data_IF_158972279780
#
_entry.id   IF_158972279780
#
_cell.length_a   1.000
_cell.length_b   1.000
_cell.length_c   1.000
_cell.angle_alpha   90.00
_cell.angle_beta   90.00
_cell.angle_gamma   90.00
#
_symmetry.space_group_name_H-M   'P 1'
#
loop_
_entity.id
_entity.type
_entity.pdbx_description
1 polymer ?
#
# COMPACT_ATOMS: atom_id res chain seq x y z
N UNK A 1 -9.50 -42.32 18.71
CA UNK A 1 -10.71 -42.42 17.98
C UNK A 1 -10.83 -40.80 17.73
N UNK A 2 -10.79 -40.36 16.27
CA UNK A 2 -11.53 -39.25 15.80
C UNK A 2 -10.53 -37.31 16.93
N UNK A 3 -9.82 -37.19 16.19
CA UNK A 3 -9.24 -35.97 16.17
C UNK A 3 -10.18 -34.77 15.86
N UNK A 4 -10.58 -34.26 16.63
CA UNK A 4 -11.61 -33.04 16.22
C UNK A 4 -11.00 -32.07 14.86
N UNK A 5 -10.94 -32.01 13.51
CA UNK A 5 -10.20 -31.16 12.81
C UNK A 5 -11.42 -29.97 13.09
N UNK A 6 -10.78 -28.84 13.49
CA UNK A 6 -10.97 -27.26 13.14
C UNK A 6 -11.14 -26.81 11.70
N UNK A 7 -12.36 -26.87 11.46
CA UNK A 7 -12.64 -26.07 9.64
C UNK A 7 -11.98 -25.10 9.84
N UNK A 8 -11.42 -24.40 8.91
CA UNK A 8 -11.13 -22.66 8.42
C UNK A 8 -12.68 -22.33 8.44
N UNK A 9 -12.84 -21.03 9.38
CA UNK A 9 -14.22 -20.12 9.55
C UNK A 9 -13.82 -19.56 7.98
N UNK A 10 -14.78 -19.51 7.26
CA UNK A 10 -15.27 -18.75 6.42
C UNK A 10 -14.72 -17.30 6.53
N UNK A 11 -14.11 -16.05 5.69
CA UNK A 11 -13.87 -14.61 5.85
C UNK A 11 -15.44 -14.00 5.80
N UNK A 12 -15.30 -13.44 6.75
CA UNK A 12 -16.94 -12.62 7.14
C UNK A 12 -17.32 -11.96 6.03
N UNK A 13 -18.65 -12.53 5.84
CA UNK A 13 -19.16 -12.04 4.63
C UNK A 13 -19.61 -10.28 4.91
N UNK A 14 -19.02 -9.62 4.14
CA UNK A 14 -19.16 -8.63 3.52
C UNK A 14 -20.38 -7.32 4.23
N UNK A 15 -20.66 -6.58 5.23
CA UNK A 15 -21.88 -6.17 5.32
C UNK A 15 -21.96 -4.84 4.40
N UNK A 16 -23.26 -4.68 3.42
CA UNK A 16 -23.78 -4.02 2.55
C UNK A 16 -23.67 -2.35 3.08
N UNK A 17 -23.27 -2.28 4.82
CA UNK A 17 -22.83 -0.66 5.07
C UNK A 17 -21.84 -0.38 4.36
N UNK A 18 -20.62 -1.73 4.68
CA UNK A 18 -18.98 -1.11 5.08
C UNK A 18 -18.67 -0.99 3.36
N UNK A 19 -19.44 -1.46 2.49
CA UNK A 19 -19.41 -1.96 0.66
C UNK A 19 -20.08 -0.29 0.68
N UNK A 20 -20.86 0.45 0.92
CA UNK A 20 -21.18 1.73 0.79
C UNK A 20 -20.36 2.69 1.38
N UNK A 21 -20.16 2.55 2.39
CA UNK A 21 -19.02 3.36 2.90
C UNK A 21 -18.03 3.30 2.58
N UNK A 22 -17.19 2.36 1.94
CA UNK A 22 -16.01 2.83 1.25
C UNK A 22 -15.95 3.45 -0.24
N UNK A 23 -17.18 3.30 -1.32
CA UNK A 23 -17.81 3.55 -2.31
C UNK A 23 -17.68 5.28 -2.23
N UNK A 24 -18.47 5.48 -1.56
CA UNK A 24 -18.53 7.45 -0.95
C UNK A 24 -17.17 7.97 -0.79
N UNK A 25 -16.57 7.05 0.33
CA UNK A 25 -15.35 7.59 0.65
C UNK A 25 -14.11 7.74 -0.67
N UNK A 26 -14.21 6.86 -1.49
CA UNK A 26 -13.63 6.44 -2.68
C UNK A 26 -13.54 7.59 -3.83
N UNK A 27 -15.07 7.84 -3.88
CA UNK A 27 -15.79 9.06 -4.78
C UNK A 27 -14.88 10.04 -3.83
N UNK A 28 -15.19 10.90 -2.73
CA UNK A 28 -14.79 11.47 -2.25
C UNK A 28 -13.38 11.92 -2.36
N UNK A 29 -12.51 10.74 -2.27
CA UNK A 29 -11.08 11.16 -2.17
C UNK A 29 -10.54 11.31 -3.66
N UNK A 30 -11.06 10.36 -4.48
CA UNK A 30 -10.79 11.27 -6.10
C UNK A 30 -10.91 12.13 -6.93
N UNK A 31 -12.20 12.78 -5.98
CA UNK A 31 -12.65 14.42 -6.30
C UNK A 31 -11.34 15.41 -5.40
N UNK A 32 -10.92 15.08 -4.67
CA UNK A 32 -9.68 15.76 -3.83
C UNK A 32 -8.98 16.21 -4.82
N UNK A 33 -8.38 17.67 -4.11
CA UNK A 33 -7.19 18.08 -4.54
C UNK A 33 -5.88 17.42 -4.85
N UNK A 34 -6.03 16.47 -3.80
CA UNK A 34 -4.76 15.68 -3.67
C UNK A 34 -4.12 15.11 -5.52
N UNK A 35 -4.96 14.99 -6.19
CA UNK A 35 -4.27 14.38 -7.13
C UNK A 35 -3.56 15.22 -7.78
N UNK A 36 -3.35 16.41 -7.56
CA UNK A 36 -2.04 17.42 -8.41
C UNK A 36 -0.85 17.38 -8.19
N UNK A 37 -0.08 16.48 -6.62
CA UNK A 37 0.64 16.16 -6.87
C UNK A 37 1.06 14.82 -7.45
N UNK A 38 0.62 14.07 -7.47
CA UNK A 38 1.03 12.70 -8.28
C UNK A 38 0.91 13.08 -9.89
N UNK A 39 -0.09 14.01 -10.40
CA UNK A 39 -0.30 14.06 -11.83
C UNK A 39 0.27 15.81 -12.15
N UNK A 40 1.04 16.18 -11.74
CA UNK A 40 2.18 17.23 -12.28
C UNK A 40 3.10 16.67 -13.07
N UNK A 41 3.23 15.69 -14.03
CA UNK A 41 4.03 15.25 -14.90
C UNK A 41 3.23 15.17 -16.21
N UNK A 42 3.73 15.63 -17.45
CA UNK A 42 3.02 15.66 -18.54
C UNK A 42 3.32 14.19 -18.87
N UNK A 43 2.20 13.34 -19.10
CA UNK A 43 2.03 11.80 -19.66
C UNK A 43 3.03 12.32 -21.12
N UNK A 44 4.02 11.54 -21.25
CA UNK A 44 4.53 11.72 -22.56
C UNK A 44 3.93 11.30 -23.74
N UNK A 45 4.07 11.78 -24.83
CA UNK A 45 3.53 11.11 -26.02
C UNK A 45 3.90 9.41 -26.44
N UNK A 46 2.77 8.78 -25.87
CA UNK A 46 3.08 7.48 -26.39
C UNK A 46 2.92 7.39 -28.14
N UNK A 47 3.89 5.84 -28.46
CA UNK A 47 3.08 5.43 -29.92
C UNK A 47 1.85 4.88 -29.49
N UNK A 48 1.16 4.57 -31.21
CA UNK A 48 -0.33 4.53 -31.44
C UNK A 48 -0.53 3.15 -30.34
N UNK A 49 0.48 2.31 -30.38
CA UNK A 49 0.01 0.66 -29.96
C UNK A 49 0.43 0.71 -28.01
N UNK A 50 1.22 1.60 -27.71
CA UNK A 50 1.37 1.69 -26.33
C UNK A 50 0.24 2.36 -26.04
N UNK A 51 0.13 3.41 -26.81
CA UNK A 51 -1.71 4.25 -26.09
C UNK A 51 -2.44 3.28 -25.87
N UNK A 52 -2.84 2.62 -27.01
CA UNK A 52 -4.10 1.85 -26.89
C UNK A 52 -3.76 1.25 -26.06
N UNK A 53 -2.38 0.28 -25.80
CA UNK A 53 -2.89 -0.57 -24.63
C UNK A 53 -2.56 -0.09 -23.47
N UNK A 54 -2.28 1.24 -22.97
CA UNK A 54 -2.44 2.51 -21.81
C UNK A 54 -3.76 2.38 -21.32
N UNK A 55 -4.53 2.73 -22.88
CA UNK A 55 -5.91 2.87 -22.43
C UNK A 55 -6.94 1.65 -22.17
N UNK A 56 -6.58 0.35 -23.03
CA UNK A 56 -7.35 -0.80 -22.13
C UNK A 56 -6.80 -1.30 -21.06
N UNK A 57 -5.63 -1.64 -20.62
CA UNK A 57 -5.18 -2.41 -19.38
C UNK A 57 -5.08 -1.33 -18.38
N UNK A 58 -4.30 -0.08 -18.67
CA UNK A 58 -3.97 0.70 -17.35
C UNK A 58 -4.69 1.76 -16.77
N UNK A 59 -5.20 2.79 -18.19
CA UNK A 59 -6.35 3.99 -17.42
C UNK A 59 -7.51 2.93 -17.13
N UNK A 60 -7.67 3.76 -16.24
CA UNK A 60 -9.17 3.51 -15.07
C UNK A 60 -10.19 4.82 -15.37
N UNK A 61 -11.12 4.22 -14.59
CA UNK A 61 -11.83 5.39 -14.46
C UNK A 61 -12.73 5.07 -12.67
N UNK A 62 -13.51 6.15 -11.94
CA UNK A 62 -13.88 5.91 -10.78
C UNK A 62 -14.52 4.46 -10.39
N UNK A 63 -15.36 4.22 -11.50
CA UNK A 63 -16.49 3.40 -10.90
C UNK A 63 -15.58 1.61 -10.87
N UNK A 64 -14.68 1.75 -12.18
CA UNK A 64 -13.68 0.63 -12.02
C UNK A 64 -12.62 0.61 -11.38
N UNK A 65 -12.62 1.82 -10.59
CA UNK A 65 -11.33 1.58 -9.66
C UNK A 65 -11.95 1.31 -8.24
N UNK A 66 -13.24 1.76 -8.13
CA UNK A 66 -14.06 1.31 -7.25
C UNK A 66 -13.94 -0.05 -7.20
N UNK A 67 -15.12 -0.55 -8.35
CA UNK A 67 -15.00 -2.10 -8.09
C UNK A 67 -13.57 -2.71 -8.07
N UNK A 68 -12.71 -2.46 -8.26
CA UNK A 68 -11.48 -2.86 -8.38
C UNK A 68 -10.69 -2.96 -6.63
N UNK A 69 -11.00 -1.83 -6.04
CA UNK A 69 -11.00 -2.33 -4.29
C UNK A 69 -11.64 -3.28 -3.69
N UNK A 70 -13.31 -3.21 -4.56
CA UNK A 70 -13.94 -4.08 -3.94
C UNK A 70 -13.44 -5.46 -4.24
N UNK A 71 -13.25 -5.74 -5.60
CA UNK A 71 -13.05 -7.27 -5.76
C UNK A 71 -12.36 -7.14 -5.28
N UNK A 72 -10.95 -6.46 -4.80
CA UNK A 72 -9.25 -7.08 -4.48
C UNK A 72 -9.41 -7.25 -2.70
N UNK A 73 -10.66 -6.94 -2.45
CA UNK A 73 -10.42 -7.03 -0.55
C UNK A 73 -9.89 -8.27 -0.32
N UNK A 74 -9.71 -8.10 0.47
CA UNK A 74 -8.80 -9.42 0.98
C UNK A 74 -7.16 -9.40 0.45
N UNK A 75 -7.10 -8.95 -0.39
CA UNK A 75 -5.65 -8.98 -0.82
C UNK A 75 -4.59 -9.89 -0.64
N UNK A 76 -5.45 -11.06 -1.42
CA UNK A 76 -5.21 -12.38 -1.41
C UNK A 76 -5.46 -13.25 -2.73
N UNK A 77 -6.22 -12.33 -3.90
CA UNK A 77 -7.02 -12.72 -4.66
C UNK A 77 -5.95 -12.45 -6.35
N UNK A 78 -6.21 -13.92 -7.07
CA UNK A 78 -5.35 -13.25 -8.65
C UNK A 78 -6.02 -11.90 -9.44
N UNK A 79 -6.95 -11.57 -9.21
CA UNK A 79 -7.31 -10.26 -9.85
C UNK A 79 -6.45 -8.91 -8.99
N UNK A 80 -6.61 -8.95 -7.30
CA UNK A 80 -4.79 -8.13 -6.98
C UNK A 80 -3.87 -8.29 -7.52
N UNK A 81 -3.63 -9.93 -7.15
CA UNK A 81 -2.15 -9.81 -8.39
C UNK A 81 -2.03 -9.47 -9.15
N UNK A 82 -2.58 -9.79 -10.26
CA UNK A 82 -2.58 -9.04 -11.74
C UNK A 82 -2.64 -7.90 -11.60
N UNK A 83 -3.66 -6.63 -11.43
CA UNK A 83 -3.49 -5.75 -11.24
C UNK A 83 -2.61 -5.05 -10.31
N UNK A 84 -1.95 -5.59 -9.65
CA UNK A 84 -0.79 -4.86 -8.68
C UNK A 84 0.82 -5.24 -9.51
N UNK A 85 0.82 -6.11 -10.51
CA UNK A 85 2.02 -6.18 -11.71
C UNK A 85 1.96 -4.97 -12.61
N UNK A 86 0.30 -4.45 -12.56
CA UNK A 86 0.75 -3.52 -13.87
C UNK A 86 1.05 -1.90 -13.63
N UNK A 87 1.38 -2.20 -11.89
CA UNK A 87 1.38 -0.59 -11.36
C UNK A 87 2.74 -0.79 -9.93
N UNK A 88 3.29 0.89 -10.07
CA UNK A 88 4.39 0.91 -8.68
C UNK A 88 3.57 0.86 -7.56
N UNK A 89 3.52 -0.41 -6.88
CA UNK A 89 2.61 -0.52 -5.47
C UNK A 89 4.04 -0.05 -4.22
N UNK A 90 2.69 0.57 -3.53
CA UNK A 90 3.79 1.16 -2.27
C UNK A 90 5.04 0.36 -2.01
N UNK A 91 4.34 -1.15 -1.80
CA UNK A 91 5.42 -1.95 -1.44
C UNK A 91 6.87 -2.19 -1.89
N UNK A 92 7.09 -1.39 -3.66
CA UNK A 92 8.25 -1.45 -4.04
C UNK A 92 8.64 0.25 -4.92
N UNK A 93 7.92 0.69 -4.06
CA UNK A 93 7.74 1.92 -5.23
C UNK A 93 9.23 3.01 -4.56
N UNK A 94 9.57 2.93 -3.50
CA UNK A 94 10.79 3.26 -2.85
C UNK A 94 12.06 2.61 -3.75
N UNK A 95 11.98 1.48 -3.42
CA UNK A 95 13.05 0.42 -4.40
C UNK A 95 13.34 1.14 -5.20
N UNK A 96 12.39 1.29 -6.22
CA UNK A 96 12.58 1.59 -7.62
C UNK A 96 12.87 3.32 -7.84
N UNK A 97 11.94 3.96 -6.96
CA UNK A 97 12.85 5.30 -6.55
C UNK A 97 14.30 5.59 -6.34
N UNK A 98 14.83 4.31 -5.41
CA UNK A 98 16.23 4.50 -5.11
C UNK A 98 17.18 4.02 -6.28
N UNK A 99 16.19 3.43 -6.97
CA UNK A 99 17.12 2.39 -8.08
C UNK A 99 17.44 3.47 -9.35
N UNK A 100 16.10 4.36 -9.44
CA UNK A 100 16.71 5.55 -10.23
C UNK A 100 17.68 6.17 -10.18
N UNK A 101 18.41 6.57 -9.31
CA UNK A 101 19.31 7.52 -9.03
C UNK A 101 20.93 6.89 -9.20
N UNK A 102 21.06 5.56 -9.71
CA UNK A 102 22.34 4.99 -10.38
C UNK A 102 22.59 5.36 -11.62
N UNK A 103 23.94 5.34 -11.58
CA UNK A 103 24.64 6.26 -12.74
C UNK A 103 24.13 5.58 -13.95
N UNK A 104 23.72 4.32 -13.96
CA UNK A 104 23.32 3.34 -15.29
C UNK A 104 22.65 1.91 -14.73
N UNK A 105 21.34 2.89 -14.75
CA UNK A 105 20.06 1.78 -14.10
C UNK A 105 20.09 0.59 -15.27
N UNK A 106 19.60 -0.64 -14.98
CA UNK A 106 19.22 -1.57 -16.16
C UNK A 106 17.92 -1.84 -15.85
N UNK A 107 16.57 -1.13 -16.13
CA UNK A 107 15.67 -1.18 -16.15
C UNK A 107 14.88 -2.23 -16.39
N UNK A 108 15.19 -3.12 -17.90
CA UNK A 108 14.37 -4.14 -18.27
C UNK A 108 14.87 -5.59 -16.71
N UNK A 109 16.35 -5.80 -16.63
CA UNK A 109 16.57 -6.78 -15.47
C UNK A 109 15.79 -6.15 -14.28
N UNK A 110 15.91 -5.06 -13.94
CA UNK A 110 15.22 -4.47 -12.43
C UNK A 110 13.63 -4.98 -12.36
N UNK A 111 12.82 -4.87 -13.60
CA UNK A 111 11.62 -5.11 -13.83
C UNK A 111 11.63 -6.94 -13.67
N UNK A 112 12.05 -7.21 -14.50
CA UNK A 112 12.12 -8.73 -14.72
C UNK A 112 11.98 -9.18 -13.35
N UNK A 113 13.46 -9.16 -12.74
CA UNK A 113 13.25 -9.37 -11.24
C UNK A 113 12.12 -8.88 -10.20
N UNK A 114 11.55 -8.31 -10.12
CA UNK A 114 10.51 -7.65 -9.59
C UNK A 114 9.10 -8.50 -10.19
N UNK A 115 8.99 -8.48 -11.38
CA UNK A 115 7.38 -8.82 -11.86
C UNK A 115 7.24 -10.40 -12.33
N UNK A 116 8.30 -11.14 -12.87
CA UNK A 116 8.62 -12.28 -12.84
C UNK A 116 9.26 -13.21 -11.81
N UNK A 117 9.03 -12.36 -10.50
CA UNK A 117 9.47 -13.40 -9.21
C UNK A 117 8.82 -13.97 -9.06
N UNK A 118 9.44 -15.63 -8.63
CA UNK A 118 8.85 -16.94 -8.19
C UNK A 118 8.51 -16.47 -6.50
N UNK A 119 9.44 -15.69 -6.36
CA UNK A 119 9.12 -15.57 -4.61
C UNK A 119 7.66 -15.90 -3.67
N UNK A 120 7.26 -16.93 -3.11
CA UNK A 120 6.05 -17.51 -2.17
C UNK A 120 6.66 -16.22 -1.06
N UNK A 121 6.93 -15.72 -0.59
CA UNK A 121 7.43 -15.00 1.26
C UNK A 121 8.20 -15.86 1.52
N UNK A 122 8.30 -15.68 2.94
CA UNK A 122 8.54 -16.48 4.27
C UNK A 122 7.86 -16.53 5.53
N UNK A 123 8.64 -17.15 6.18
CA UNK A 123 7.63 -17.35 7.71
C UNK A 123 7.78 -16.00 8.16
N UNK A 124 7.98 -14.79 7.75
CA UNK A 124 8.14 -13.81 8.71
C UNK A 124 6.76 -13.26 7.42
N UNK A 125 6.54 -13.42 6.42
CA UNK A 125 5.84 -13.03 5.58
C UNK A 125 4.37 -13.79 6.57
N UNK A 126 4.02 -14.60 6.23
CA UNK A 126 3.10 -15.64 6.66
C UNK A 126 2.75 -15.28 8.17
N UNK A 127 3.32 -14.76 9.41
CA UNK A 127 3.32 -14.22 10.11
C UNK A 127 3.01 -13.26 10.50
N UNK A 128 3.32 -12.34 9.43
CA UNK A 128 2.90 -11.01 9.24
C UNK A 128 1.66 -10.64 8.99
N UNK A 129 1.07 -11.48 7.92
CA UNK A 129 -0.76 -11.20 8.03
C UNK A 129 -1.89 -12.48 8.83
N UNK A 130 -1.01 -13.21 9.05
CA UNK A 130 -1.73 -13.57 10.61
C UNK A 130 -2.21 -12.95 11.88
N UNK A 131 -1.15 -12.19 11.79
CA UNK A 131 -0.80 -11.23 13.00
C UNK A 131 -1.81 -10.02 13.01
N UNK A 132 -1.77 -9.52 11.67
CA UNK A 132 -2.26 -8.10 10.66
C UNK A 132 -3.79 -8.33 11.48
N UNK A 133 -4.51 -9.28 10.94
CA UNK A 133 -6.02 -9.61 11.46
C UNK A 133 -6.48 -9.42 13.04
N UNK A 134 -5.24 -9.57 13.67
CA UNK A 134 -5.79 -9.78 15.22
C UNK A 134 -5.34 -7.88 15.77
N UNK A 135 -4.14 -7.78 15.07
CA UNK A 135 -3.64 -6.07 15.42
C UNK A 135 -4.46 -5.31 15.01
N UNK A 136 -5.34 -5.32 14.02
CA UNK A 136 -6.79 -4.62 13.28
C UNK A 136 -7.33 -4.85 14.60
N UNK A 137 -8.05 -5.84 14.84
CA UNK A 137 -9.49 -6.42 16.09
C UNK A 137 -8.95 -5.54 17.74
N UNK A 138 -7.32 -5.56 17.45
CA UNK A 138 -7.44 -4.91 19.13
C UNK A 138 -7.00 -3.15 19.05
N UNK A 139 -6.70 -3.15 17.79
CA UNK A 139 -6.57 -1.32 17.41
C UNK A 139 -7.79 -1.16 17.73
N UNK A 140 -9.10 -1.71 17.15
CA UNK A 140 -10.58 -1.23 16.75
C UNK A 140 -11.05 -1.14 18.32
N UNK A 141 -10.47 -2.31 18.88
CA UNK A 141 -11.43 -2.37 20.61
C UNK A 141 -10.62 -1.10 21.23
N UNK A 142 -9.31 -0.83 21.36
CA UNK A 142 -8.56 0.13 22.32
C UNK A 142 -8.98 1.42 21.90
N UNK A 143 -9.10 1.74 20.81
CA UNK A 143 -9.34 2.96 20.12
C UNK A 143 -11.38 3.94 20.23
N UNK A 144 -11.94 2.70 19.58
CA UNK A 144 -12.95 2.60 19.18
C UNK A 144 -13.36 3.09 18.03
N UNK A 145 -12.20 3.51 17.30
CA UNK A 145 -12.35 3.81 15.58
C UNK A 145 -12.50 2.67 14.58
N UNK A 146 -13.72 2.39 14.08
CA UNK A 146 -13.90 1.67 12.78
C UNK A 146 -13.08 1.73 11.80
N UNK A 147 -12.43 0.55 11.67
CA UNK A 147 -11.28 0.28 10.63
C UNK A 147 -11.93 -0.49 8.91
N UNK A 148 -12.26 0.48 7.88
CA UNK A 148 -12.63 0.19 6.84
C UNK A 148 -11.14 -0.48 6.08
N UNK A 149 -11.52 -1.68 5.50
CA UNK A 149 -11.17 -2.63 4.85
C UNK A 149 -11.16 -2.15 3.28
N UNK A 150 -10.19 -2.12 2.79
CA UNK A 150 -9.80 -1.87 1.15
C UNK A 150 -9.05 -2.89 0.16
N UNK A 151 -8.84 -3.39 -1.19
CA UNK A 151 -8.14 -4.05 -1.99
C UNK A 151 -7.42 -2.37 -1.95
N UNK A 152 -7.04 -3.47 -3.23
CA UNK A 152 -5.98 -2.33 -4.30
C UNK A 152 -6.98 -1.02 -4.78
N UNK A 153 -6.35 0.15 -4.17
CA UNK A 153 -6.97 1.40 -4.53
C UNK A 153 -5.91 1.70 -5.28
N UNK A 154 -6.60 1.90 -6.60
CA UNK A 154 -5.83 2.69 -8.04
C UNK A 154 -6.26 4.11 -8.02
N UNK A 155 -5.42 5.39 -8.12
CA UNK A 155 -6.63 6.76 -8.20
C UNK A 155 -6.27 6.90 -9.59
N UNK A 156 -7.47 7.12 -10.49
CA UNK A 156 -7.71 7.29 -12.35
C UNK A 156 -7.18 8.54 -12.48
N UNK A 157 -6.52 9.55 -11.74
CA UNK A 157 -5.43 10.59 -12.43
C UNK A 157 -4.34 10.11 -12.47
N UNK A 158 -3.65 8.61 -11.74
CA UNK A 158 -2.67 8.49 -11.81
C UNK A 158 -2.51 7.04 -11.68
N UNK A 159 -3.17 6.07 -12.65
CA UNK A 159 -3.59 4.67 -12.53
C UNK A 159 -2.13 3.69 -12.57
N UNK A 160 -1.06 4.43 -13.22
CA UNK A 160 -0.11 3.56 -12.51
C UNK A 160 0.76 3.41 -11.36
N UNK A 161 0.36 4.15 -10.72
CA UNK A 161 -0.04 3.61 -9.05
C UNK A 161 -0.94 3.13 -8.41
N UNK A 162 -0.55 2.26 -7.22
CA UNK A 162 -1.44 1.62 -6.42
C UNK A 162 -0.91 1.07 -5.34
N UNK A 163 -1.91 1.38 -4.19
CA UNK A 163 -2.02 0.56 -2.68
C UNK A 163 -3.27 0.09 -2.40
N UNK A 164 -2.80 -1.22 -1.38
CA UNK A 164 -3.54 -1.74 -0.53
C UNK A 164 -2.98 -1.08 1.03
N UNK A 165 -4.09 -0.72 1.62
CA UNK A 165 -4.12 -0.23 2.88
C UNK A 165 -4.81 -1.57 3.89
N UNK A 166 -3.48 -1.36 4.94
CA UNK A 166 -4.19 -2.63 5.92
C UNK A 166 -5.65 -1.87 7.05
N UNK A 167 -5.59 -0.64 6.85
CA UNK A 167 -6.95 -0.18 6.71
C UNK A 167 -7.22 1.42 6.36
N UNK A 168 -8.42 2.20 6.63
CA UNK A 168 -8.91 3.41 6.65
C UNK A 168 -10.02 3.70 7.77
N UNK A 169 -9.29 4.84 8.17
CA UNK A 169 -10.02 5.24 9.50
C UNK A 169 -10.61 6.58 9.18
N UNK A 170 -12.08 7.03 9.67
CA UNK A 170 -12.03 8.19 9.41
C UNK A 170 -12.16 9.12 10.58
N UNK A 171 -11.06 10.20 10.53
CA UNK A 171 -10.87 11.35 11.60
C UNK A 171 -11.34 12.50 11.55
N UNK A 172 -12.75 12.75 11.80
CA UNK A 172 -13.06 14.45 11.41
C UNK A 172 -13.78 14.34 10.13
N UNK A 173 -14.60 13.60 9.73
CA UNK A 173 -14.95 13.88 8.23
C UNK A 173 -13.42 13.27 7.02
N UNK A 174 -12.46 12.74 7.67
CA UNK A 174 -11.06 12.71 6.90
C UNK A 174 -10.61 11.61 6.90
N UNK A 175 -10.02 11.02 5.60
CA UNK A 175 -9.51 9.62 5.99
C UNK A 175 -7.65 9.78 6.16
N UNK A 176 -7.68 8.78 7.22
CA UNK A 176 -6.44 8.13 7.46
C UNK A 176 -6.08 7.03 7.39
N UNK A 177 -4.61 6.64 7.10
CA UNK A 177 -4.52 5.81 6.63
C UNK A 177 -3.69 4.41 7.94
N UNK A 178 -4.68 3.58 8.21
CA UNK A 178 -4.08 2.56 9.38
C UNK A 178 -3.03 1.65 8.18
N UNK A 179 -1.66 1.31 8.73
CA UNK A 179 -0.27 0.53 8.20
C UNK A 179 -0.17 -0.28 9.68
N UNK A 180 0.13 -1.75 9.35
CA UNK A 180 0.02 -2.18 10.77
C UNK A 180 1.60 -3.13 10.40
N UNK A 181 2.59 -2.95 11.07
CA UNK A 181 4.15 -3.73 10.82
C UNK A 181 3.66 -4.90 11.89
N UNK A 182 3.80 -6.15 12.03
CA UNK A 182 3.99 -7.37 13.09
C UNK A 182 5.43 -7.57 13.09
N UNK A 183 6.22 -7.35 13.46
CA UNK A 183 7.56 -7.54 13.65
C UNK A 183 7.78 -9.33 14.22
N UNK A 184 8.50 -10.26 13.43
CA UNK A 184 8.59 -11.51 14.05
C UNK A 184 8.74 -11.84 15.75
N UNK A 185 9.57 -10.48 15.95
CA UNK A 185 10.23 -10.34 17.50
C UNK A 185 9.13 -10.04 18.66
N UNK A 186 8.09 -9.60 17.95
CA UNK A 186 6.40 -9.07 18.68
C UNK A 186 5.87 -10.45 19.06
N UNK A 187 6.11 -11.91 18.91
CA UNK A 187 5.71 -13.06 19.63
C UNK A 187 6.49 -13.01 20.97
N UNK A 188 7.74 -12.49 21.03
CA UNK A 188 8.89 -12.82 22.05
C UNK A 188 8.76 -11.51 23.32
N UNK A 189 8.01 -10.45 22.56
CA UNK A 189 8.84 -9.33 23.42
C UNK A 189 7.35 -8.09 23.26
N UNK A 190 7.38 -7.31 24.21
CA UNK A 190 5.77 -6.11 24.14
C UNK A 190 6.68 -5.50 23.00
N UNK A 191 5.60 -4.69 22.26
CA UNK A 191 5.96 -3.66 21.11
C UNK A 191 6.61 -2.68 21.59
N UNK A 192 6.44 -2.20 23.14
CA UNK A 192 7.92 -0.85 23.21
C UNK A 192 9.03 -1.60 23.47
N UNK A 193 8.91 -2.78 23.74
CA UNK A 193 11.12 -3.72 23.84
C UNK A 193 11.70 -4.05 22.55
N UNK A 194 10.68 -4.03 21.64
CA UNK A 194 10.51 -4.25 19.91
C UNK A 194 11.18 -3.45 19.04
N UNK A 195 10.57 -1.81 19.56
CA UNK A 195 10.26 -0.87 18.37
C UNK A 195 11.89 -0.40 18.29
N UNK A 196 12.53 -0.41 19.31
CA UNK A 196 14.13 0.29 19.32
C UNK A 196 14.71 -0.46 18.78
N UNK A 197 14.48 -1.31 18.38
CA UNK A 197 15.67 -2.75 16.95
C UNK A 197 15.07 -3.07 16.15
N UNK A 198 13.82 -1.90 15.48
CA UNK A 198 13.87 -2.03 14.23
C UNK A 198 14.20 -1.15 13.41
N UNK A 199 14.93 -1.51 12.37
CA UNK A 199 15.74 -0.50 11.76
C UNK A 199 15.51 0.30 10.82
N UNK A 200 14.40 1.23 10.76
CA UNK A 200 13.20 1.80 10.30
C UNK A 200 12.83 2.49 11.24
N UNK A 201 13.13 3.19 12.05
CA UNK A 201 12.53 3.10 13.68
C UNK A 201 13.60 4.15 14.04
N UNK A 202 13.45 5.33 14.30
CA UNK A 202 14.91 6.05 15.32
C UNK A 202 13.82 6.68 16.63
N UNK A 203 14.72 6.97 17.26
CA UNK A 203 14.00 8.24 18.38
C UNK A 203 14.85 9.68 18.37
N UNK A 204 13.96 10.62 17.81
CA UNK A 204 14.02 12.02 17.94
C UNK A 204 14.50 12.73 19.29
N UNK A 205 14.80 13.82 19.05
CA UNK A 205 15.34 14.63 20.36
C UNK A 205 14.42 14.44 21.82
N UNK A 206 13.39 14.54 21.31
CA UNK A 206 11.80 15.06 22.40
C UNK A 206 11.58 13.14 22.91
N UNK A 207 12.60 12.57 22.51
CA UNK A 207 12.30 11.00 22.86
C UNK A 207 11.07 10.17 22.61
N UNK A 208 10.83 10.80 21.52
CA UNK A 208 9.29 10.26 20.48
C UNK A 208 10.01 9.03 19.42
N UNK A 209 9.11 8.10 18.77
CA UNK A 209 9.26 7.06 18.27
C UNK A 209 9.22 7.83 16.52
N UNK A 210 9.90 7.41 15.69
CA UNK A 210 9.91 8.54 14.39
C UNK A 210 10.04 6.98 13.06
N UNK A 211 9.57 7.47 12.36
CA UNK A 211 9.67 6.15 10.78
C UNK A 211 10.93 7.14 10.14
N UNK A 212 12.00 6.08 10.10
CA UNK A 212 12.96 6.85 8.84
C UNK A 212 12.49 7.21 7.49
N UNK A 213 12.89 8.58 7.21
CA UNK A 213 12.75 9.06 6.16
C UNK A 213 13.17 8.48 4.86
N UNK A 214 14.29 7.63 4.88
CA UNK A 214 15.29 7.05 4.02
C UNK A 214 14.70 5.39 3.88
N UNK A 215 14.15 4.93 4.29
CA UNK A 215 12.88 3.34 4.38
C UNK A 215 11.88 3.58 3.68
N UNK A 216 12.00 1.84 2.93
CA UNK A 216 10.96 0.89 1.96
C UNK A 216 9.73 1.73 2.86
N UNK A 217 9.59 1.54 4.10
CA UNK A 217 7.95 1.62 4.42
C UNK A 217 7.45 3.33 4.60
N UNK A 218 8.78 4.33 4.69
CA UNK A 218 8.34 5.53 4.43
C UNK A 218 7.55 6.27 2.96
N UNK A 219 8.61 5.60 2.26
CA UNK A 219 7.61 5.73 0.87
C UNK A 219 6.44 4.99 0.49
N UNK A 220 6.39 3.81 1.10
CA UNK A 220 5.36 2.73 0.98
C UNK A 220 4.28 3.76 1.94
N UNK A 221 3.69 4.32 2.70
CA UNK A 221 2.96 5.29 3.36
C UNK A 221 2.86 6.60 2.84
N UNK A 222 3.87 6.98 2.21
CA UNK A 222 3.46 8.66 1.55
C UNK A 222 2.84 8.45 -0.32
N UNK A 223 3.22 6.88 -0.61
CA UNK A 223 2.65 6.88 -2.17
C UNK A 223 1.11 6.29 -1.67
N UNK A 224 0.65 5.61 -0.50
CA UNK A 224 -0.19 5.59 0.02
C UNK A 224 -1.54 6.37 0.06
N UNK A 225 -1.15 7.44 0.89
CA UNK A 225 -1.30 8.94 1.18
C UNK A 225 -1.66 9.78 -0.18
N UNK A 226 -0.85 9.86 -0.98
CA UNK A 226 -1.27 10.45 -2.00
C UNK A 226 -2.10 9.60 -3.12
N UNK A 227 -2.00 8.79 -3.34
CA UNK A 227 -3.21 7.83 -3.84
C UNK A 227 -4.72 7.97 -3.30
N UNK A 228 -4.33 7.43 -2.08
CA UNK A 228 -5.82 8.11 -1.28
C UNK A 228 -6.49 9.17 -1.47
N UNK A 229 -5.34 10.20 -1.20
CA UNK A 229 -5.71 11.14 -0.77
C UNK A 229 -6.02 11.83 1.03
N UNK A 230 -5.22 11.15 1.71
CA UNK A 230 -4.89 10.92 2.94
C UNK A 230 -4.01 12.17 3.38
N UNK A 231 -4.00 13.08 4.51
CA UNK A 231 -3.13 13.66 5.13
C UNK A 231 -1.86 13.35 6.32
N UNK A 232 -1.85 12.01 6.46
CA UNK A 232 -1.27 10.97 7.54
C UNK A 232 -1.86 10.12 7.56
N UNK A 233 -0.64 9.20 7.92
CA UNK A 233 -1.08 7.47 8.33
C UNK A 233 -0.26 7.39 9.62
N UNK A 234 -1.59 6.58 10.30
CA UNK A 234 -1.13 5.67 11.79
C UNK A 234 -0.48 4.75 11.05
N UNK A 235 0.96 4.66 11.79
CA UNK A 235 1.90 3.63 11.50
C UNK A 235 1.90 2.43 13.04
N UNK A 236 0.88 1.58 13.01
CA UNK A 236 1.13 0.77 14.56
C UNK A 236 2.08 -0.43 14.62
N UNK A 237 2.91 -0.51 15.36
CA UNK A 237 3.82 -1.79 15.50
C UNK A 237 3.43 -2.91 16.46
N UNK A 238 2.91 -3.86 15.98
CA UNK A 238 1.66 -5.18 17.10
C UNK A 238 2.91 -5.47 17.55
N UNK A 239 2.52 -6.01 18.53
CA UNK A 239 3.20 -7.15 19.19
C UNK A 239 1.98 -8.78 19.57
N UNK A 240 2.25 -9.68 19.18
CA UNK A 240 1.37 -10.55 19.42
C UNK A 240 1.61 -11.28 21.35
N UNK A 241 2.79 -10.92 21.16
CA UNK A 241 3.00 -11.31 22.74
C UNK A 241 2.03 -10.77 24.03
N UNK A 242 2.00 -10.32 24.26
CA UNK A 242 0.87 -8.81 25.20
C UNK A 242 -0.40 -7.97 24.41
N UNK A 243 -0.48 -8.13 22.60
CA UNK A 243 -1.57 -7.38 22.23
C UNK A 243 -1.06 -6.12 22.36
N UNK A 244 0.15 -6.04 22.83
CA UNK A 244 0.45 -4.29 22.98
C UNK A 244 0.68 -3.81 21.86
N UNK A 245 0.46 -2.28 21.32
CA UNK A 245 1.30 -2.10 20.50
C UNK A 245 1.83 -0.46 20.36
N UNK A 246 2.77 -0.27 19.60
CA UNK A 246 3.08 1.35 19.83
C UNK A 246 2.81 2.27 18.41
N UNK A 247 2.20 3.49 17.92
CA UNK A 247 1.65 3.97 17.38
C UNK A 247 2.69 5.19 17.02
N UNK A 248 2.50 5.51 15.54
CA UNK A 248 3.32 6.13 14.98
C UNK A 248 2.49 7.37 14.55
N UNK A 249 2.28 8.81 13.98
CA UNK A 249 1.48 9.80 13.22
C UNK A 249 2.97 9.64 12.03
N UNK A 250 2.30 9.15 10.94
CA UNK A 250 3.25 9.92 9.93
C UNK A 250 2.52 10.95 9.15
N UNK A 251 2.79 12.25 9.45
CA UNK A 251 2.01 13.38 8.21
C UNK A 251 2.80 13.27 6.28
N UNK A 252 2.15 13.64 5.97
CA UNK A 252 1.95 13.48 4.67
C UNK A 252 3.21 14.57 4.15
N UNK A 253 4.11 14.21 3.57
CA UNK A 253 5.55 14.92 3.01
C UNK A 253 5.57 15.17 1.61
N UNK A 254 5.04 16.34 1.27
CA UNK A 254 4.83 17.18 -0.18
C UNK A 254 5.82 17.06 -0.73
N UNK A 255 6.93 17.65 -0.15
CA UNK A 255 8.34 17.35 -0.62
C UNK A 255 8.86 15.89 -1.26
N UNK A 256 9.31 14.83 -0.27
CA UNK A 256 9.11 13.98 -0.42
C UNK A 256 8.21 13.12 -1.81
N UNK A 257 6.62 13.04 -1.76
CA UNK A 257 6.21 12.93 -2.64
C UNK A 257 6.38 13.32 -3.57
N UNK A 258 6.58 14.51 -4.16
CA UNK A 258 6.24 15.00 -5.16
C UNK A 258 7.84 14.81 -5.99
N UNK A 259 8.89 14.62 -5.51
CA UNK A 259 10.14 14.05 -6.26
C UNK A 259 10.02 12.66 -6.79
N UNK A 260 9.33 11.23 -5.31
CA UNK A 260 9.58 10.51 -5.79
C UNK A 260 8.40 9.85 -7.01
N UNK A 261 6.95 10.51 -6.64
CA UNK A 261 5.94 10.16 -8.00
C UNK A 261 6.80 11.03 -9.27
N UNK A 262 7.07 11.89 -9.56
CA UNK A 262 7.75 12.56 -10.65
C UNK A 262 8.80 11.48 -11.56
N UNK A 263 9.60 10.79 -11.11
CA UNK A 263 10.63 10.42 -11.27
C UNK A 263 9.58 9.08 -11.48
N UNK A 264 9.52 8.44 -10.61
CA UNK A 264 8.39 7.15 -11.24
C UNK A 264 7.68 7.16 -11.67
N UNK A 265 6.92 8.41 -12.10
CA UNK A 265 6.21 8.71 -13.93
C UNK A 265 7.07 8.84 -14.76
N UNK A 266 8.13 9.22 -14.76
CA UNK A 266 9.01 9.24 -15.67
C UNK A 266 9.36 7.67 -15.93
N UNK A 267 9.82 7.08 -14.83
CA UNK A 267 10.43 5.38 -15.29
C UNK A 267 9.10 4.75 -15.40
N UNK A 268 7.92 5.17 -15.12
CA UNK A 268 6.65 4.22 -15.70
C UNK A 268 6.33 4.45 -17.22
N UNK A 269 6.15 5.22 -17.59
CA UNK A 269 6.10 5.35 -18.97
C UNK A 269 7.54 5.23 -20.11
N UNK A 270 8.28 5.35 -19.55
CA UNK A 270 9.83 5.35 -20.43
C UNK A 270 10.27 3.80 -19.99
N UNK A 271 10.00 3.08 -19.03
CA UNK A 271 10.55 1.86 -19.35
C UNK A 271 9.38 0.67 -18.90
N UNK A 272 8.70 1.15 -18.11
CA UNK A 272 7.64 -0.10 -16.92
C UNK A 272 6.32 0.03 -18.18
N UNK A 273 5.61 0.46 -18.78
CA UNK A 273 4.79 0.46 -19.92
C UNK A 273 5.20 0.00 -20.92
N UNK A 274 6.17 -0.20 -21.57
CA UNK A 274 6.89 -0.78 -22.19
C UNK A 274 7.05 -2.21 -22.43
N UNK A 275 7.79 -2.16 -20.94
CA UNK A 275 7.58 -3.57 -20.73
C UNK A 275 6.37 -4.51 -20.37
N UNK A 276 6.07 -3.81 -19.89
CA UNK A 276 4.29 -4.88 -19.73
C UNK A 276 3.76 -5.14 -21.54
N UNK A 277 4.30 -4.03 -22.28
CA UNK A 277 3.18 -4.42 -23.57
C UNK A 277 4.39 -5.37 -24.09
N UNK A 278 5.38 -5.61 -24.10
CA UNK A 278 6.08 -6.64 -24.91
C UNK A 278 5.81 -7.66 -23.74
N UNK A 279 6.04 -8.03 -22.24
CA UNK A 279 5.70 -9.44 -21.56
C UNK A 279 3.71 -9.45 -21.68
N UNK A 280 3.52 -9.20 -22.91
CA UNK A 280 2.06 -9.38 -22.40
C UNK A 280 1.61 -10.94 -22.42
N UNK A 281 1.54 -12.11 -21.74
CA UNK A 281 0.73 -13.14 -22.17
C UNK A 281 -0.91 -13.24 -22.23
#
# INVERSE_FOLDING_TARGET
MCAIFFIPTRPPKKTLKSSIALDDLLKSCFAGNSVQVLCNSVTPELDDDLAAYYIAEIKTDVDKAISLAQETLGQNNDIWMRERRKRFTGSICYELFTYSKNKSPSWEKKLNNIYNSTFQGNKATEYGANAEVLARNVYQAKTGHFVLQSGLIVNPAAPWFGFSPDGIIMINGKPRILEIKCPVYGQFAPAKDIVKNLNFIYVNENGDYRLRSKHKFFGQVQLGMAVLGATDCELILFATFDESYVSLLIPFDVKFITDMSKRLTDIYFTHMLPFLFKTKE
#
